data_IF_666035177060
#
_entry.id   IF_666035177060
#
_cell.length_a   1.000
_cell.length_b   1.000
_cell.length_c   1.000
_cell.angle_alpha   90.00
_cell.angle_beta   90.00
_cell.angle_gamma   90.00
#
_symmetry.space_group_name_H-M   'P 1'
#
loop_
_entity.id
_entity.type
_entity.pdbx_description
1 polymer ?
#
# COMPACT_ATOMS: atom_id res chain seq x y z
N UNK A 1 -6.81 -1.59 -12.44
CA UNK A 1 -5.90 -1.23 -12.15
C UNK A 1 -4.70 -0.84 -12.45
N UNK A 2 -4.27 0.18 -12.45
CA UNK A 2 -3.24 1.31 -13.21
C UNK A 2 -2.00 0.36 -13.52
N UNK A 3 -1.42 0.39 -14.53
CA UNK A 3 -0.26 -0.19 -14.67
C UNK A 3 1.11 0.67 -13.48
N UNK A 4 1.00 1.82 -12.97
CA UNK A 4 1.58 2.11 -11.92
C UNK A 4 1.64 1.29 -10.66
N UNK A 5 0.63 0.69 -10.22
CA UNK A 5 0.35 0.39 -9.34
C UNK A 5 0.89 -1.20 -8.95
N UNK A 6 0.30 -1.43 -10.22
CA UNK A 6 1.03 -3.14 -10.75
C UNK A 6 2.13 -3.39 -10.58
N UNK A 7 3.26 -2.37 -11.00
CA UNK A 7 4.44 -2.57 -10.78
C UNK A 7 4.71 -2.01 -9.50
N UNK A 8 3.98 -1.87 -8.51
CA UNK A 8 4.12 -1.23 -7.47
C UNK A 8 4.04 -2.47 -6.77
N UNK A 9 3.18 -3.13 -7.08
CA UNK A 9 2.82 -4.25 -6.08
C UNK A 9 3.89 -5.35 -6.10
N UNK A 10 4.36 -5.60 -7.73
CA UNK A 10 5.34 -6.14 -8.12
C UNK A 10 6.61 -6.40 -7.58
N UNK A 11 7.04 -4.53 -7.73
CA UNK A 11 8.28 -4.20 -6.93
C UNK A 11 8.35 -5.11 -5.30
N UNK A 12 7.48 -4.50 -5.03
CA UNK A 12 7.07 -4.95 -3.56
C UNK A 12 7.05 -6.28 -3.30
N UNK A 13 6.55 -7.28 -3.88
CA UNK A 13 6.72 -9.16 -3.67
C UNK A 13 8.40 -9.14 -4.08
N UNK A 14 8.69 -8.81 -5.42
CA UNK A 14 10.00 -9.20 -5.10
C UNK A 14 10.90 -9.05 -3.79
N UNK A 15 11.03 -7.40 -3.41
CA UNK A 15 11.95 -7.71 -2.48
C UNK A 15 11.43 -8.20 -1.32
N UNK A 16 10.44 -8.52 -0.88
CA UNK A 16 9.81 -9.25 0.25
C UNK A 16 9.48 -10.87 -0.23
N UNK A 17 10.03 -11.43 -1.18
CA UNK A 17 9.67 -12.71 -1.44
C UNK A 17 8.14 -12.91 -1.34
N UNK A 18 7.66 -11.74 -1.85
CA UNK A 18 6.12 -12.68 -1.90
C UNK A 18 5.07 -12.99 -2.89
N UNK A 19 3.59 -13.42 -2.90
CA UNK A 19 3.13 -13.50 -3.97
C UNK A 19 2.67 -12.27 -4.26
N UNK A 20 2.23 -11.67 -5.08
CA UNK A 20 1.41 -10.97 -5.78
C UNK A 20 0.38 -10.42 -4.77
N UNK A 21 -0.63 -11.40 -4.75
CA UNK A 21 -1.61 -11.48 -3.90
C UNK A 21 -1.44 -11.07 -2.68
N UNK A 22 -0.43 -11.31 -1.77
CA UNK A 22 0.04 -11.16 -0.70
C UNK A 22 0.55 -9.73 -0.42
N UNK A 23 1.25 -9.44 -1.38
CA UNK A 23 2.10 -7.95 -1.64
C UNK A 23 1.22 -6.93 -1.78
N UNK A 24 -0.04 -7.46 -2.66
CA UNK A 24 -1.69 -6.15 -2.76
C UNK A 24 -2.31 -6.26 -1.25
N UNK A 25 -2.00 -7.05 -0.85
CA UNK A 25 -2.89 -6.99 0.27
C UNK A 25 -1.95 -6.09 1.49
N UNK A 26 -0.75 -6.31 1.39
CA UNK A 26 -0.17 -5.51 3.06
C UNK A 26 -0.01 -4.22 2.40
N UNK A 27 0.26 -3.55 0.93
CA UNK A 27 0.42 -2.53 0.18
C UNK A 27 -1.09 -1.88 1.03
N UNK A 28 -2.00 -2.56 0.75
CA UNK A 28 -3.45 -1.99 0.95
C UNK A 28 -3.55 -1.68 2.74
N UNK A 29 -3.25 -2.36 3.46
CA UNK A 29 -3.51 -2.18 4.39
C UNK A 29 -2.70 -0.84 5.30
N UNK A 30 -1.23 -1.08 4.70
CA UNK A 30 -0.38 0.03 4.75
C UNK A 30 -0.97 1.12 4.31
N UNK A 31 -1.34 1.68 3.14
CA UNK A 31 -2.18 2.51 2.90
C UNK A 31 -3.50 2.80 3.33
N UNK A 32 -4.21 2.24 4.02
CA UNK A 32 -5.57 2.44 4.68
C UNK A 32 -5.13 3.10 6.35
N UNK A 33 -4.04 2.56 6.52
CA UNK A 33 -3.67 3.24 7.67
C UNK A 33 -2.67 4.25 7.59
N UNK A 34 -2.31 4.89 6.85
CA UNK A 34 -1.50 5.85 5.99
C UNK A 34 -3.22 7.31 6.00
N UNK A 35 -3.84 6.61 5.40
CA UNK A 35 -5.04 7.77 5.13
C UNK A 35 -5.98 8.02 6.69
N UNK A 36 -5.51 6.88 7.78
CA UNK A 36 -6.33 7.16 8.33
C UNK A 36 -5.39 8.51 9.23
N UNK A 37 -4.28 8.11 9.40
CA UNK A 37 -3.25 9.08 10.43
C UNK A 37 -3.36 10.34 9.34
N UNK A 38 -3.77 10.42 8.05
CA UNK A 38 -3.57 11.46 7.54
C UNK A 38 -4.84 12.63 8.13
N UNK A 39 -6.13 11.97 7.77
CA UNK A 39 -6.88 12.32 7.88
C UNK A 39 -7.11 12.87 9.86
N UNK A 40 -6.21 11.94 10.72
CA UNK A 40 -6.41 12.54 12.18
C UNK A 40 -5.52 13.72 12.36
N UNK A 41 -4.14 13.64 11.36
CA UNK A 41 -3.73 15.13 11.11
C UNK A 41 -4.30 16.36 10.99
N UNK A 42 -5.09 16.34 9.91
CA UNK A 42 -5.99 17.36 9.11
C UNK A 42 -6.65 17.63 10.75
N UNK A 43 -7.69 16.94 11.04
CA UNK A 43 -8.25 17.18 12.50
C UNK A 43 -7.88 18.03 12.80
N UNK A 44 -6.66 17.91 13.44
CA UNK A 44 -5.69 18.19 14.62
C UNK A 44 -5.53 19.87 14.72
N UNK A 45 -5.82 20.40 13.02
CA UNK A 45 -5.30 21.61 12.50
C UNK A 45 -6.96 22.19 12.66
#
# INVERSE_FOLDING_TARGET
>A
MSIERKNEIEAFANEYGLSFASAKRMLEEIEADYDSNEVMAEVWY
#
